data_IF_712340222621
#
_entry.id   IF_712340222621
#
_cell.length_a   1.000
_cell.length_b   1.000
_cell.length_c   1.000
_cell.angle_alpha   90.00
_cell.angle_beta   90.00
_cell.angle_gamma   90.00
#
_symmetry.space_group_name_H-M   'P 1'
#
loop_
_entity.id
_entity.type
_entity.pdbx_description
1 polymer ?
#
# COMPACT_ATOMS: atom_id res chain seq x y z
N UNK A 1 -22.82 33.94 26.65
CA UNK A 1 -21.86 33.39 26.65
C UNK A 1 -21.30 32.63 25.76
N UNK A 2 -20.75 33.13 24.53
CA UNK A 2 -20.13 32.21 23.27
C UNK A 2 -19.12 32.00 23.80
N UNK A 3 -18.50 30.63 23.63
CA UNK A 3 -17.61 29.93 23.25
C UNK A 3 -17.70 29.20 22.11
N UNK A 4 -17.27 30.18 21.12
CA UNK A 4 -17.06 29.31 19.54
C UNK A 4 -15.59 28.48 20.28
N UNK A 5 -15.46 27.39 20.11
CA UNK A 5 -14.76 26.14 20.37
C UNK A 5 -14.63 26.47 18.55
N UNK A 6 -13.30 26.96 18.48
CA UNK A 6 -12.02 27.11 17.58
C UNK A 6 -12.44 26.05 15.93
N UNK A 7 -12.14 26.30 15.11
CA UNK A 7 -12.26 25.61 13.88
C UNK A 7 -10.77 24.95 14.09
N UNK A 8 -10.96 23.90 14.32
CA UNK A 8 -9.25 23.18 14.28
C UNK A 8 -9.55 22.12 13.37
N UNK A 9 -9.32 22.88 11.73
CA UNK A 9 -9.28 22.20 10.61
C UNK A 9 -7.44 21.36 10.91
N UNK A 10 -7.71 20.49 10.89
CA UNK A 10 -6.33 19.75 10.74
C UNK A 10 -5.94 19.80 9.38
N UNK A 11 -5.47 21.07 9.01
CA UNK A 11 -4.94 21.17 7.89
C UNK A 11 -3.67 20.00 7.41
N UNK A 12 -4.20 18.73 6.37
CA UNK A 12 -3.03 18.35 5.76
C UNK A 12 -3.37 16.84 6.53
N UNK A 13 -4.69 16.02 6.29
CA UNK A 13 -4.59 14.70 6.24
C UNK A 13 -4.87 14.51 4.88
N UNK A 14 -3.54 14.08 4.44
CA UNK A 14 -3.44 13.95 3.01
C UNK A 14 -4.17 12.33 2.62
N UNK A 15 -5.74 12.97 1.65
CA UNK A 15 -6.56 11.99 0.89
C UNK A 15 -5.95 10.78 0.28
N UNK A 16 -5.38 9.88 1.01
CA UNK A 16 -4.50 9.06 0.29
C UNK A 16 -5.74 7.67 0.37
N UNK A 17 -5.46 6.69 -1.05
CA UNK A 17 -6.09 5.75 -1.16
C UNK A 17 -5.49 4.78 -1.02
N UNK A 18 -5.74 3.40 -0.41
CA UNK A 18 -4.79 2.35 0.14
C UNK A 18 -6.15 1.25 -0.76
N UNK A 19 -4.69 0.67 -1.09
CA UNK A 19 -4.77 -0.91 -1.30
C UNK A 19 -4.01 -2.26 -0.91
N UNK A 20 -4.88 -3.36 -0.76
CA UNK A 20 -3.36 -4.17 -0.74
C UNK A 20 -3.46 -5.54 -1.47
N UNK A 21 -2.06 -5.92 -1.91
CA UNK A 21 -2.22 -7.39 -3.19
C UNK A 21 -1.29 -8.02 -2.52
N UNK A 22 -1.31 -8.83 -3.21
CA UNK A 22 -0.85 -10.08 -3.00
C UNK A 22 0.40 -10.05 -3.31
N UNK A 23 1.93 -10.73 -2.90
CA UNK A 23 2.68 -10.84 -4.16
C UNK A 23 2.66 -12.04 -4.45
N UNK A 24 3.18 -12.04 -6.05
CA UNK A 24 3.44 -13.76 -6.59
C UNK A 24 3.63 -14.32 -5.79
N UNK A 25 3.76 -15.76 -5.66
CA UNK A 25 4.38 -16.51 -5.05
C UNK A 25 4.73 -17.82 -6.08
N UNK A 26 5.46 -18.51 -6.44
CA UNK A 26 5.44 -19.94 -6.65
C UNK A 26 4.74 -21.00 -5.46
N UNK A 27 3.86 -21.77 -6.05
CA UNK A 27 3.44 -22.68 -5.10
C UNK A 27 4.13 -23.90 -4.96
N UNK A 28 5.62 -24.06 -6.02
CA UNK A 28 6.32 -25.05 -5.66
C UNK A 28 7.35 -25.00 -4.53
N UNK A 29 7.51 -23.64 -4.25
CA UNK A 29 8.61 -23.10 -3.18
C UNK A 29 8.29 -22.15 -2.12
N UNK A 30 7.16 -22.24 -1.91
CA UNK A 30 6.50 -20.73 -1.00
C UNK A 30 7.34 -19.73 -1.32
N UNK A 31 7.86 -19.44 -1.95
CA UNK A 31 9.02 -18.33 -2.51
C UNK A 31 8.19 -17.48 -3.04
N UNK A 32 8.63 -15.84 -3.04
CA UNK A 32 8.29 -14.85 -3.77
C UNK A 32 9.27 -14.87 -4.45
N UNK A 33 8.14 -14.47 -5.98
CA UNK A 33 8.79 -14.32 -7.40
C UNK A 33 9.33 -12.97 -7.48
N UNK A 34 10.20 -12.91 -7.49
CA UNK A 34 10.80 -11.05 -7.40
C UNK A 34 10.65 -10.51 -8.28
N UNK A 35 10.91 -11.03 -9.12
CA UNK A 35 11.03 -10.83 -10.92
C UNK A 35 9.27 -10.11 -11.15
N UNK A 36 8.18 -11.31 -10.95
CA UNK A 36 7.11 -10.97 -11.21
C UNK A 36 6.39 -10.00 -10.28
N UNK A 37 7.06 -9.45 -8.69
CA UNK A 37 6.52 -9.01 -7.76
C UNK A 37 7.06 -7.34 -7.89
N UNK A 38 7.96 -7.39 -8.55
CA UNK A 38 8.68 -6.19 -9.23
C UNK A 38 8.16 -5.48 -10.57
N UNK A 39 7.79 -6.33 -11.17
CA UNK A 39 6.67 -6.18 -12.65
C UNK A 39 5.47 -5.56 -12.41
N UNK A 40 4.58 -6.66 -11.33
CA UNK A 40 3.43 -5.72 -10.50
C UNK A 40 3.50 -4.74 -10.11
N UNK A 41 4.51 -4.51 -9.30
CA UNK A 41 5.12 -2.95 -8.65
C UNK A 41 5.11 -1.92 -9.39
N UNK A 42 5.56 -2.33 -10.51
CA UNK A 42 5.86 -1.16 -12.07
C UNK A 42 4.62 -0.92 -12.52
N UNK A 43 3.56 -1.90 -12.70
CA UNK A 43 2.36 -1.48 -13.10
C UNK A 43 1.16 -1.00 -12.50
N UNK A 44 1.58 -0.92 -10.65
CA UNK A 44 0.51 -0.34 -10.37
C UNK A 44 1.03 1.10 -9.97
N UNK A 45 2.75 1.28 -10.14
CA UNK A 45 3.27 2.79 -9.89
C UNK A 45 3.23 3.13 -11.23
N UNK A 46 2.67 2.76 -12.34
CA UNK A 46 2.16 3.66 -13.69
C UNK A 46 0.83 4.12 -13.34
N UNK A 47 -0.34 3.24 -12.77
CA UNK A 47 -1.32 3.68 -12.29
C UNK A 47 -1.70 4.44 -11.14
N UNK A 48 -0.17 5.05 -10.63
CA UNK A 48 0.24 6.38 -9.48
C UNK A 48 -0.09 5.44 -8.32
N UNK A 49 -0.05 4.44 -7.98
CA UNK A 49 0.26 3.30 -6.63
C UNK A 49 1.78 3.52 -6.08
N UNK A 50 1.55 3.82 -5.13
CA UNK A 50 3.05 3.63 -4.22
C UNK A 50 3.54 2.85 -4.00
N UNK A 51 4.24 1.82 -3.44
CA UNK A 51 4.61 0.96 -2.02
C UNK A 51 4.62 1.57 -0.87
N UNK A 52 3.44 1.64 0.15
CA UNK A 52 4.09 1.56 1.25
C UNK A 52 4.57 0.88 2.22
N UNK A 53 4.05 -0.18 2.67
CA UNK A 53 4.66 -1.56 3.61
C UNK A 53 4.58 -2.89 2.68
N UNK A 54 5.28 -3.49 2.73
CA UNK A 54 5.48 -4.78 2.38
C UNK A 54 5.73 -5.74 3.73
N UNK A 55 4.55 -6.49 4.16
CA UNK A 55 4.25 -7.88 5.19
C UNK A 55 4.77 -9.36 4.11
N UNK A 56 5.96 -9.58 4.73
CA UNK A 56 6.13 -10.87 4.87
C UNK A 56 5.95 -11.82 5.68
N UNK A 57 4.56 -13.16 5.63
CA UNK A 57 4.34 -13.86 6.12
C UNK A 57 4.63 -15.20 6.15
N UNK A 58 4.77 -16.06 7.12
CA UNK A 58 5.71 -17.12 7.57
C UNK A 58 5.37 -18.65 6.62
N UNK A 59 4.37 -18.23 5.97
CA UNK A 59 3.95 -18.92 4.87
C UNK A 59 4.89 -18.65 3.47
N UNK A 60 5.80 -17.51 3.53
CA UNK A 60 6.21 -17.54 2.30
C UNK A 60 5.55 -17.03 1.04
N UNK A 61 4.61 -16.11 1.80
CA UNK A 61 3.93 -15.31 0.55
C UNK A 61 4.50 -13.24 1.52
N UNK A 62 3.87 -12.76 0.21
CA UNK A 62 4.03 -11.01 1.25
C UNK A 62 2.78 -10.69 0.78
N UNK A 63 2.34 -9.50 1.71
CA UNK A 63 1.32 -8.54 0.91
C UNK A 63 1.63 -7.33 1.14
N UNK A 64 1.33 -6.69 0.05
CA UNK A 64 1.97 -5.61 -0.27
C UNK A 64 1.04 -4.18 -0.22
N UNK A 65 1.16 -3.60 0.51
CA UNK A 65 0.20 -2.16 1.31
C UNK A 65 0.65 -0.95 0.28
N UNK A 66 -0.21 -0.61 -0.83
CA UNK A 66 -0.18 0.38 -1.52
C UNK A 66 -1.20 1.48 -1.07
N UNK A 67 -0.58 2.84 -1.70
CA UNK A 67 -1.09 3.88 -1.46
C UNK A 67 -1.01 5.13 -2.77
N UNK A 68 -2.14 5.68 -2.87
CA UNK A 68 -2.36 6.79 -4.10
C UNK A 68 -2.55 8.13 -3.13
N UNK A 69 -1.94 9.09 -3.49
CA UNK A 69 -2.94 10.54 -3.49
C UNK A 69 -4.03 10.55 -4.09
N UNK A 70 -5.17 10.99 -3.74
CA UNK A 70 -5.97 11.62 -4.65
C UNK A 70 -6.03 12.84 -5.08
#
# INVERSE_FOLDING_TARGET
>A
MSTTMSEQRVSGEADYEYKVVNAPTSLLWFRIKRDATEELLNDLAADGWELDEAVVNWWGGAELFLRRSR
#
